data_IF_552116785031
#
_entry.id   IF_552116785031
#
_cell.length_a   1.000
_cell.length_b   1.000
_cell.length_c   1.000
_cell.angle_alpha   90.00
_cell.angle_beta   90.00
_cell.angle_gamma   90.00
#
_symmetry.space_group_name_H-M   'P 1'
#
loop_
_entity.id
_entity.type
_entity.pdbx_description
1 polymer ?
#
# COMPACT_ATOMS: atom_id res chain seq x y z
N UNK A 1 -26.38 28.26 -12.77
CA UNK A 1 -26.18 27.13 -12.36
C UNK A 1 -25.00 26.22 -12.28
N UNK A 2 -23.75 25.91 -12.06
CA UNK A 2 -22.47 25.57 -12.18
C UNK A 2 -22.90 24.78 -11.07
N UNK A 3 -22.93 23.41 -11.13
CA UNK A 3 -22.76 22.15 -10.62
C UNK A 3 -21.22 21.64 -10.78
N UNK A 4 -20.74 22.23 -9.58
CA UNK A 4 -19.13 21.93 -9.11
C UNK A 4 -19.51 21.00 -8.17
N UNK A 5 -19.55 19.31 -9.28
CA UNK A 5 -19.31 18.17 -8.44
C UNK A 5 -17.89 18.42 -8.06
N UNK A 6 -17.67 17.97 -6.86
CA UNK A 6 -16.50 18.08 -6.72
C UNK A 6 -15.69 16.61 -7.36
N UNK A 7 -14.70 16.85 -7.83
CA UNK A 7 -14.06 15.38 -7.40
C UNK A 7 -14.18 14.33 -6.50
N UNK A 8 -14.90 13.53 -6.41
CA UNK A 8 -15.03 11.98 -6.16
C UNK A 8 -14.42 12.11 -4.34
N UNK A 9 -15.11 11.82 -3.44
CA UNK A 9 -15.25 11.69 -2.05
C UNK A 9 -14.29 9.70 -2.47
N UNK A 10 -13.11 9.70 -2.42
CA UNK A 10 -12.47 8.08 -2.82
C UNK A 10 -12.32 8.07 -1.11
N UNK A 11 -12.99 6.39 -0.71
CA UNK A 11 -13.38 5.71 0.08
C UNK A 11 -12.21 4.76 0.39
N UNK A 12 -11.56 4.55 1.42
CA UNK A 12 -9.94 3.51 2.10
C UNK A 12 -11.28 2.27 1.95
N UNK A 13 -11.84 2.40 2.81
CA UNK A 13 -12.79 1.48 3.40
C UNK A 13 -14.67 1.53 2.44
N UNK A 14 -15.04 0.11 2.14
CA UNK A 14 -16.35 0.02 2.00
C UNK A 14 -17.38 0.18 3.44
N UNK A 15 -18.59 0.15 2.89
CA UNK A 15 -19.59 0.06 3.68
C UNK A 15 -19.90 -1.27 4.77
N UNK A 16 -18.97 -2.08 4.58
CA UNK A 16 -18.54 -2.91 5.59
C UNK A 16 -17.13 -3.18 6.08
N UNK A 17 -16.13 -1.96 6.42
CA UNK A 17 -15.04 -1.70 7.17
C UNK A 17 -13.52 -2.66 6.43
N UNK A 18 -14.11 -3.29 4.42
CA UNK A 18 -13.19 -3.77 4.08
C UNK A 18 -12.56 -2.58 3.16
N UNK A 19 -11.63 -3.42 3.10
CA UNK A 19 -10.49 -2.29 1.89
C UNK A 19 -10.48 -2.50 0.89
N UNK A 20 -11.54 -1.34 -0.06
CA UNK A 20 -11.50 -0.76 -1.40
C UNK A 20 -10.69 -1.07 -2.48
N UNK A 21 -11.20 -1.96 -3.69
CA UNK A 21 -10.37 -2.60 -4.57
C UNK A 21 -9.43 -0.73 -5.28
N UNK A 22 -9.49 -0.24 -5.11
CA UNK A 22 -8.97 1.18 -5.70
C UNK A 22 -7.62 1.18 -4.35
N UNK A 23 -8.22 0.92 -2.94
CA UNK A 23 -7.21 0.58 -1.99
C UNK A 23 -6.24 -0.22 -2.15
N UNK A 24 -6.67 -1.17 -2.62
CA UNK A 24 -6.08 -2.30 -2.16
C UNK A 24 -4.75 -1.98 -3.85
N UNK A 25 -5.25 -1.86 -4.57
CA UNK A 25 -4.30 -1.82 -5.82
C UNK A 25 -3.19 -0.64 -5.02
N UNK A 26 -3.63 0.88 -4.66
CA UNK A 26 -2.82 1.04 -4.11
C UNK A 26 -1.45 0.69 -3.19
N UNK A 27 -2.40 -0.05 -2.13
CA UNK A 27 -0.91 -0.56 -1.01
C UNK A 27 -0.32 -2.00 -1.94
N UNK A 28 -0.93 -2.26 -2.83
CA UNK A 28 0.45 -3.06 -3.94
C UNK A 28 1.09 -2.40 -4.07
N UNK A 29 0.83 -1.26 -5.10
CA UNK A 29 2.08 -0.40 -5.32
C UNK A 29 3.23 -0.24 -4.46
N UNK A 30 2.22 0.23 -2.81
CA UNK A 30 3.12 0.82 -1.95
C UNK A 30 4.18 -0.93 -1.19
N UNK A 31 3.61 -1.83 -1.15
CA UNK A 31 3.95 -3.29 -0.41
C UNK A 31 5.25 -3.38 -1.93
N UNK A 32 4.96 -3.07 -2.93
CA UNK A 32 5.71 -4.43 -3.92
C UNK A 32 6.87 -2.99 -3.82
N UNK A 33 7.18 -1.99 -3.58
CA UNK A 33 8.67 -1.10 -3.38
C UNK A 33 9.59 -1.59 -2.13
N UNK A 34 8.76 -2.13 -1.28
CA UNK A 34 9.74 -3.12 0.06
C UNK A 34 10.00 -4.76 0.11
N UNK A 35 8.83 -5.23 -1.08
CA UNK A 35 9.03 -6.61 -1.11
C UNK A 35 9.79 -7.41 -1.93
N UNK A 36 9.94 -8.47 -1.58
CA UNK A 36 10.66 -9.55 -2.37
C UNK A 36 9.95 -10.62 -3.25
N UNK A 37 10.11 -10.85 -4.82
CA UNK A 37 9.03 -11.71 -5.41
C UNK A 37 9.37 -12.89 -4.53
N UNK A 38 8.62 -13.99 -4.73
CA UNK A 38 9.04 -15.46 -4.67
C UNK A 38 9.55 -16.17 -5.88
N UNK A 39 10.97 -16.55 -5.78
CA UNK A 39 11.64 -16.89 -6.25
C UNK A 39 10.91 -18.08 -7.22
N UNK A 40 9.61 -17.72 -7.33
CA UNK A 40 9.24 -18.70 -8.42
C UNK A 40 8.56 -18.55 -9.61
N UNK A 41 9.32 -18.55 -10.60
CA UNK A 41 8.83 -18.76 -12.42
C UNK A 41 7.77 -19.29 -12.87
N UNK A 42 6.49 -18.81 -12.08
CA UNK A 42 5.15 -18.36 -12.34
C UNK A 42 4.48 -18.50 -14.07
N UNK A 43 4.26 -19.47 -14.79
CA UNK A 43 4.07 -18.93 -16.50
C UNK A 43 2.54 -17.50 -16.36
N UNK A 44 2.71 -16.88 -17.13
CA UNK A 44 1.50 -15.81 -16.99
C UNK A 44 0.64 -16.08 -16.96
N UNK A 45 -0.55 -15.33 -16.49
CA UNK A 45 -1.82 -16.05 -16.59
C UNK A 45 -2.70 -15.97 -17.68
N UNK A 46 -2.83 -16.46 -18.55
CA UNK A 46 -4.14 -16.29 -19.75
C UNK A 46 -5.18 -16.12 -19.24
N UNK A 47 -5.01 -14.57 -20.13
CA UNK A 47 -6.56 -13.92 -19.29
C UNK A 47 -7.89 -14.68 -19.97
N UNK A 48 -8.80 -15.10 -19.09
CA UNK A 48 -10.39 -15.04 -18.89
C UNK A 48 -11.00 -14.84 -17.52
N UNK A 49 -11.37 -14.09 -16.86
CA UNK A 49 -12.35 -13.71 -15.82
C UNK A 49 -12.37 -12.31 -15.68
N UNK A 50 -13.59 -11.82 -15.36
CA UNK A 50 -13.96 -10.49 -14.86
C UNK A 50 -13.87 -10.50 -13.49
N UNK A 51 -13.05 -11.45 -12.48
CA UNK A 51 -12.68 -11.26 -11.57
C UNK A 51 -11.37 -11.61 -11.17
N UNK A 52 -10.74 -11.20 -12.16
CA UNK A 52 -8.86 -11.27 -11.83
C UNK A 52 -8.37 -10.30 -11.77
N UNK A 53 -7.84 -10.41 -10.35
CA UNK A 53 -6.88 -9.08 -9.64
C UNK A 53 -6.08 -8.23 -10.50
N UNK A 54 -6.19 -7.22 -10.34
CA UNK A 54 -4.88 -6.56 -10.96
C UNK A 54 -3.18 -6.90 -11.01
N UNK A 55 -2.52 -6.36 -11.94
CA UNK A 55 -1.16 -7.41 -12.44
C UNK A 55 -0.19 -6.80 -10.75
N UNK A 56 -0.53 -5.73 -10.48
CA UNK A 56 0.11 -5.26 -9.06
C UNK A 56 -0.58 -5.85 -7.86
N UNK A 57 -2.01 -6.31 -7.72
CA UNK A 57 -2.44 -7.21 -6.33
C UNK A 57 -1.58 -8.02 -6.64
N UNK A 58 -1.61 -8.91 -7.97
CA UNK A 58 -1.59 -10.46 -7.89
C UNK A 58 0.51 -10.55 -7.96
N UNK A 59 0.75 -9.74 -8.40
CA UNK A 59 2.60 -9.71 -7.84
C UNK A 59 2.54 -9.57 -6.41
N UNK A 60 1.64 -8.63 -6.11
CA UNK A 60 1.88 -8.29 -4.76
C UNK A 60 1.74 -9.71 -3.43
N UNK A 61 0.61 -10.23 -3.71
CA UNK A 61 0.25 -11.71 -3.47
C UNK A 61 0.97 -12.53 -3.16
N UNK A 62 1.75 -12.69 -4.67
CA UNK A 62 2.95 -13.54 -4.17
C UNK A 62 4.45 -13.20 -4.18
N UNK A 63 4.57 -12.46 -3.28
CA UNK A 63 5.71 -11.06 -2.59
C UNK A 63 5.62 -11.29 -1.08
N UNK A 64 6.69 -11.10 -0.21
CA UNK A 64 6.75 -10.91 1.24
C UNK A 64 7.84 -9.98 1.44
N UNK A 65 7.37 -9.13 2.53
CA UNK A 65 8.56 -8.52 3.04
C UNK A 65 9.02 -9.23 4.64
N UNK A 66 10.31 -9.21 4.30
CA UNK A 66 10.86 -9.75 5.04
C UNK A 66 11.40 -8.81 6.56
N UNK A 67 11.86 -9.18 7.77
CA UNK A 67 11.90 -7.90 9.24
C UNK A 67 12.94 -7.19 8.48
N UNK A 68 13.54 -7.26 7.62
CA UNK A 68 14.57 -5.69 7.37
C UNK A 68 13.94 -4.83 6.03
N UNK A 69 12.65 -5.37 5.65
CA UNK A 69 12.07 -4.71 4.98
C UNK A 69 10.55 -3.47 5.32
N UNK A 70 10.38 -4.71 6.58
CA UNK A 70 9.72 -4.17 7.17
C UNK A 70 9.40 -2.94 8.36
N UNK A 71 11.20 -3.03 8.51
CA UNK A 71 11.75 -1.89 9.23
C UNK A 71 11.76 -0.67 8.64
N UNK A 72 12.60 -1.00 6.82
CA UNK A 72 12.29 -0.09 5.90
C UNK A 72 10.91 1.07 5.89
N UNK A 73 10.16 0.03 5.71
CA UNK A 73 8.42 0.69 5.24
C UNK A 73 8.24 0.90 6.40
N UNK A 74 8.37 0.73 7.74
CA UNK A 74 8.13 1.44 9.40
C UNK A 74 8.92 2.70 9.41
N UNK A 75 10.34 2.51 8.54
CA UNK A 75 10.84 4.47 9.03
C UNK A 75 10.25 5.23 7.56
N UNK A 76 10.24 4.67 6.80
CA UNK A 76 9.29 5.34 5.45
C UNK A 76 7.84 6.32 5.71
N UNK A 77 7.38 5.24 6.71
CA UNK A 77 5.93 5.68 6.84
C UNK A 77 6.15 6.49 7.94
N UNK A 78 6.59 5.94 9.32
CA UNK A 78 6.50 6.46 10.69
C UNK A 78 7.78 7.16 10.93
N UNK A 79 8.77 7.08 10.01
CA UNK A 79 10.23 7.23 11.15
C UNK A 79 10.87 6.69 11.92
N UNK A 80 10.30 5.91 12.08
CA UNK A 80 11.32 4.71 12.94
C UNK A 80 10.81 3.71 12.92
N UNK A 81 11.58 2.43 13.06
CA UNK A 81 11.21 1.21 12.75
C UNK A 81 10.59 0.88 14.43
N UNK A 82 9.97 -0.47 13.75
CA UNK A 82 9.08 -1.20 15.05
C UNK A 82 10.00 -1.71 16.05
N UNK A 83 9.46 -1.34 17.41
CA UNK A 83 9.95 -2.11 18.67
C UNK A 83 9.75 -3.32 18.09
N UNK A 84 11.04 -4.53 19.15
CA UNK A 84 10.93 -5.74 19.16
C UNK A 84 10.14 -6.28 18.95
N UNK A 85 8.70 -5.72 20.47
CA UNK A 85 7.76 -6.34 21.10
C UNK A 85 6.57 -6.29 19.76
N UNK A 86 6.66 -4.66 19.41
CA UNK A 86 5.26 -4.79 18.51
C UNK A 86 5.36 -5.92 17.24
N UNK A 87 6.60 -5.88 16.83
CA UNK A 87 7.01 -6.73 15.64
C UNK A 87 6.62 -8.09 16.15
N UNK A 88 6.88 -8.79 17.23
CA UNK A 88 6.16 -9.91 18.00
C UNK A 88 4.69 -10.23 18.41
N UNK A 89 3.94 -8.92 18.69
CA UNK A 89 2.73 -8.63 18.49
C UNK A 89 2.27 -8.78 16.84
N UNK A 90 3.00 -8.55 16.35
CA UNK A 90 2.52 -8.47 14.20
C UNK A 90 2.70 -9.63 14.18
N UNK A 91 3.79 -10.56 13.97
CA UNK A 91 3.95 -12.27 14.07
C UNK A 91 2.41 -12.71 13.86
N UNK A 92 2.22 -12.45 15.97
CA UNK A 92 1.11 -13.02 16.17
C UNK A 92 -0.33 -13.15 15.85
N UNK A 93 -0.35 -11.71 15.41
CA UNK A 93 -2.02 -11.31 14.67
C UNK A 93 -2.27 -11.31 13.47
N UNK A 94 -0.77 -10.90 12.80
CA UNK A 94 -0.41 -10.70 11.23
C UNK A 94 -0.45 -11.90 10.35
N UNK A 95 -1.43 -11.80 8.90
CA UNK A 95 -0.81 -13.44 8.11
C UNK A 95 0.53 -12.93 7.36
N UNK A 96 1.17 -13.67 8.39
CA UNK A 96 2.84 -14.16 7.64
C UNK A 96 3.61 -15.25 6.92
N UNK A 97 3.90 -15.53 6.51
CA UNK A 97 4.69 -16.59 5.60
C UNK A 97 5.59 -17.33 6.62
N UNK A 98 5.54 -19.01 6.50
CA UNK A 98 6.14 -20.09 7.01
C UNK A 98 7.31 -19.52 7.32
N UNK A 99 7.94 -18.91 6.94
CA UNK A 99 9.58 -18.23 7.22
C UNK A 99 9.29 -16.59 8.02
N UNK A 100 8.36 -16.64 8.50
CA UNK A 100 7.81 -14.98 9.02
C UNK A 100 8.46 -13.55 8.81
N UNK A 101 7.73 -13.84 7.09
CA UNK A 101 7.66 -12.73 6.06
C UNK A 101 6.45 -11.95 6.22
N UNK A 102 6.22 -10.84 6.49
CA UNK A 102 5.17 -9.99 5.80
C UNK A 102 4.38 -10.71 4.57
N UNK A 103 3.00 -11.04 4.83
CA UNK A 103 2.92 -11.23 3.40
C UNK A 103 2.01 -9.86 3.08
N UNK A 104 1.36 -10.06 1.76
CA UNK A 104 0.64 -8.49 0.80
C UNK A 104 -0.69 -8.87 2.16
N UNK A 105 -1.64 -10.29 2.35
CA UNK A 105 -2.59 -9.84 3.20
C UNK A 105 -2.19 -9.44 4.71
N UNK A 106 -1.24 -9.54 5.03
CA UNK A 106 -0.48 -9.40 6.66
C UNK A 106 -0.61 -7.70 6.39
N UNK A 107 0.07 -7.10 5.47
CA UNK A 107 -0.28 -5.60 5.16
C UNK A 107 -1.52 -4.60 4.97
N UNK A 108 -2.51 -5.64 4.22
CA UNK A 108 -3.80 -5.06 4.19
C UNK A 108 -4.52 -4.55 5.33
N UNK A 109 -4.15 -6.09 6.37
CA UNK A 109 -4.58 -6.13 7.42
C UNK A 109 -4.63 -4.84 8.54
N UNK A 110 -2.82 -4.59 8.45
CA UNK A 110 -2.38 -3.13 9.33
C UNK A 110 -3.00 -2.41 8.72
N UNK A 111 -3.66 -1.80 7.52
CA UNK A 111 -4.16 -0.46 6.61
C UNK A 111 -5.70 -0.39 6.95
N UNK A 112 -6.09 -1.40 7.20
CA UNK A 112 -7.40 -1.65 8.08
C UNK A 112 -7.97 -1.54 9.12
N UNK A 113 -6.65 -2.10 9.69
CA UNK A 113 -7.05 -1.82 11.66
C UNK A 113 -6.49 -0.33 11.82
N UNK A 114 -5.67 0.55 10.64
CA UNK A 114 -4.83 1.77 10.86
C UNK A 114 -6.17 2.50 10.43
N UNK A 115 -7.29 1.96 9.56
CA UNK A 115 -7.86 3.01 8.67
C UNK A 115 -9.34 3.26 9.85
N UNK A 116 -9.56 2.26 10.09
CA UNK A 116 -10.68 2.01 10.94
C UNK A 116 -10.39 2.51 12.26
N UNK A 117 -9.36 2.76 12.90
CA UNK A 117 -8.97 3.83 14.13
C UNK A 117 -8.95 4.96 13.89
N UNK A 118 -8.33 5.75 12.94
CA UNK A 118 -7.84 6.83 12.56
C UNK A 118 -7.47 7.02 10.57
N UNK A 119 -8.43 7.30 10.10
CA UNK A 119 -8.02 7.37 8.52
C UNK A 119 -7.21 8.38 8.25
N UNK A 120 -7.59 9.52 8.54
CA UNK A 120 -6.60 10.56 8.64
C UNK A 120 -4.96 9.80 8.85
N UNK A 121 -4.43 9.04 9.77
CA UNK A 121 -3.11 8.63 9.86
C UNK A 121 -2.96 8.00 8.36
N UNK A 122 -3.87 7.28 8.11
CA UNK A 122 -3.49 6.49 6.89
C UNK A 122 -3.67 7.29 5.51
N UNK A 123 -4.42 8.16 5.49
CA UNK A 123 -3.97 8.93 4.31
C UNK A 123 -2.74 10.33 4.36
N UNK A 124 -2.01 10.07 5.50
CA UNK A 124 -0.65 10.80 5.07
C UNK A 124 -0.02 9.82 5.11
N UNK A 125 0.50 8.74 5.62
CA UNK A 125 1.18 7.24 5.22
C UNK A 125 1.02 7.36 3.48
N UNK A 126 -0.21 7.15 2.81
CA UNK A 126 -0.13 7.23 1.42
C UNK A 126 0.65 8.61 1.06
N UNK A 127 0.62 10.09 1.34
CA UNK A 127 0.94 10.70 0.81
C UNK A 127 2.72 10.97 1.01
N UNK A 128 3.25 10.12 1.91
CA UNK A 128 4.53 9.71 2.23
C UNK A 128 5.12 8.82 0.97
N UNK A 129 4.15 8.20 0.96
CA UNK A 129 4.50 6.92 -0.33
C UNK A 129 4.51 7.78 -1.89
N UNK A 130 3.92 8.76 -2.01
CA UNK A 130 3.87 10.05 -2.87
C UNK A 130 2.18 9.58 -3.58
N UNK A 131 1.48 9.06 -2.78
CA UNK A 131 -0.28 9.39 -3.50
C UNK A 131 -0.84 10.86 -2.74
N UNK A 132 -2.11 10.66 -4.51
CA UNK A 132 -2.67 11.84 -3.70
C UNK A 132 -4.19 11.53 -2.77
N UNK A 133 -4.79 12.32 -2.80
CA UNK A 133 -6.28 11.87 -2.23
C UNK A 133 -7.07 11.63 -3.39
N UNK A 134 -6.59 10.99 -4.54
CA UNK A 134 -7.47 10.23 -5.45
C UNK A 134 -7.05 9.09 -5.55
N UNK A 135 -5.79 8.61 -5.02
CA UNK A 135 -4.95 7.44 -4.70
C UNK A 135 -4.42 7.25 -5.94
N UNK A 136 -4.26 8.25 -6.72
CA UNK A 136 -3.08 8.00 -7.98
C UNK A 136 -1.65 8.87 -7.55
N UNK A 137 -0.72 7.64 -7.78
CA UNK A 137 0.57 8.18 -8.23
C UNK A 137 1.29 9.60 -8.40
N UNK A 138 1.42 10.41 -7.69
CA UNK A 138 1.50 11.65 -8.16
C UNK A 138 3.35 11.87 -8.21
N UNK A 139 3.51 11.28 -9.58
CA UNK A 139 4.36 11.57 -9.94
C UNK A 139 5.33 12.98 -10.26
N UNK A 140 6.43 13.05 -9.19
CA UNK A 140 7.37 14.22 -9.23
C UNK A 140 7.30 14.69 -10.16
N UNK A 141 6.42 15.75 -10.92
CA UNK A 141 6.93 16.26 -12.31
C UNK A 141 7.67 17.29 -12.06
N UNK A 142 8.58 17.11 -11.82
CA UNK A 142 10.18 18.03 -12.64
C UNK A 142 9.79 19.34 -12.20
N UNK A 143 10.76 19.41 -11.30
CA UNK A 143 11.77 20.61 -10.80
C UNK A 143 12.28 21.49 -12.12
N UNK A 144 12.24 21.19 -13.06
CA UNK A 144 12.97 22.03 -14.25
C UNK A 144 12.13 23.52 -14.23
N UNK A 145 12.66 24.42 -14.42
CA UNK A 145 12.77 25.39 -15.10
C UNK A 145 11.70 27.01 -13.98
N UNK A 146 11.97 27.84 -13.32
CA UNK A 146 13.16 28.84 -13.96
C UNK A 146 13.54 29.74 -13.16
N UNK A 147 15.12 29.44 -13.21
CA UNK A 147 16.25 30.72 -12.73
C UNK A 147 16.13 31.55 -13.73
N UNK A 148 15.39 32.39 -13.53
CA UNK A 148 14.81 33.90 -14.40
C UNK A 148 15.46 34.98 -13.21
N UNK A 149 16.83 35.42 -13.69
CA UNK A 149 17.45 36.82 -13.02
C UNK A 149 16.61 37.62 -13.83
N UNK A 150 16.75 38.57 -13.16
CA UNK A 150 17.15 40.29 -13.61
C UNK A 150 17.66 41.31 -12.23
#
# INVERSE_FOLDING_TARGET
MSVDVPRTDVRLLDDEDSITPEFEECLARIFSKYAQAQSSTAPAPTSNAENTPSPAVARALSSYMTPAALDRWAIDTNGEPFSEESKQEMVDFLDMDDDGNLTFKGFLQIYQLQTENDEDETWRDLEKHGFDRALELVSARDGSGQSVTV
#
